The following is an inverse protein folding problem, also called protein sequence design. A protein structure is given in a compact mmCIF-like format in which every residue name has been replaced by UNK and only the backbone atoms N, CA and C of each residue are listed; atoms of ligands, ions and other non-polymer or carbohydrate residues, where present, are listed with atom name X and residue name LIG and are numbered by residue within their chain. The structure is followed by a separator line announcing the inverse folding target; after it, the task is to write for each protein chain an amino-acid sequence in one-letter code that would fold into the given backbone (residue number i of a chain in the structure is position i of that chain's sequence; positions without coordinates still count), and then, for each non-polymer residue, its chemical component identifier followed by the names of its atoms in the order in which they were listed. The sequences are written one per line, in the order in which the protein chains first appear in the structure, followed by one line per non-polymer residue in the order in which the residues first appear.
data_IF_168460885166
#
_entry.id   IF_168460885166
#
_cell.length_a   1.000
_cell.length_b   1.000
_cell.length_c   1.000
_cell.angle_alpha   90.00
_cell.angle_beta   90.00
_cell.angle_gamma   90.00
#
_symmetry.space_group_name_H-M   'P 1'
#
loop_
_entity.id
_entity.type
_entity.pdbx_description
1 polymer ?
#
# COMPACT_ATOMS: atom_id res chain seq x y z
N UNK A 1 -13.95 -7.43 3.68
CA UNK A 1 -13.86 -7.28 2.49
C UNK A 1 -12.05 -6.97 2.56
N UNK A 2 -11.27 -8.14 2.11
CA UNK A 2 -9.86 -7.11 2.12
C UNK A 2 -9.55 -6.45 1.44
N UNK A 3 -8.57 -5.36 1.54
CA UNK A 3 -8.24 -4.25 0.76
C UNK A 3 -6.54 -4.01 1.05
N UNK A 4 -6.08 -3.28 -0.05
CA UNK A 4 -5.01 -2.56 0.14
C UNK A 4 -4.75 -1.31 -0.16
N UNK A 5 -3.83 -0.36 0.87
CA UNK A 5 -4.14 1.07 0.83
C UNK A 5 -2.83 1.36 0.25
N UNK A 6 -3.41 2.10 -1.01
CA UNK A 6 -2.19 2.40 -1.94
C UNK A 6 -2.22 4.06 -1.45
N UNK A 7 -0.61 5.07 -1.84
CA UNK A 7 -0.88 6.40 -2.22
C UNK A 7 -0.57 6.51 -3.49
N UNK A 8 -1.23 7.10 -4.18
CA UNK A 8 -1.68 7.52 -5.36
C UNK A 8 -1.34 9.03 -5.47
N UNK A 9 -0.59 8.83 -6.52
CA UNK A 9 0.50 10.40 -7.03
C UNK A 9 -0.47 10.99 -8.04
N UNK A 10 -1.25 12.35 -8.09
CA UNK A 10 -1.94 12.81 -9.29
C UNK A 10 -1.19 13.99 -9.23
N UNK A 11 -1.64 14.98 -10.33
CA UNK A 11 -1.20 16.45 -10.54
C UNK A 11 -1.33 17.32 -9.38
N UNK A 12 -0.98 17.94 -8.47
CA UNK A 12 -1.34 18.58 -7.56
C UNK A 12 -1.94 18.05 -6.12
N UNK A 13 -2.00 16.46 -6.08
CA UNK A 13 -2.36 15.83 -5.11
C UNK A 13 -2.21 14.73 -4.64
N UNK A 14 -2.03 14.15 -3.63
CA UNK A 14 -2.06 12.82 -2.89
C UNK A 14 -3.32 12.33 -2.76
N UNK A 15 -3.34 10.64 -3.06
CA UNK A 15 -4.60 9.73 -2.49
C UNK A 15 -4.49 9.25 -1.79
N UNK A 16 -5.00 8.54 -0.86
CA UNK A 16 -4.62 7.67 -0.04
C UNK A 16 -6.24 6.50 -0.66
N UNK A 17 -5.76 5.58 -1.33
CA UNK A 17 -6.33 4.53 -2.21
C UNK A 17 -6.48 3.88 -1.89
N UNK A 18 -7.87 2.41 -1.49
CA UNK A 18 -7.75 1.54 -0.92
C UNK A 18 -8.69 0.70 -2.09
N UNK A 19 -8.05 -0.23 -2.66
CA UNK A 19 -8.27 -1.30 -3.85
C UNK A 19 -8.18 -2.87 -3.27
N UNK A 20 -8.84 -3.16 -4.02
CA UNK A 20 -8.53 -5.14 -3.82
C UNK A 20 -7.36 -5.54 -4.22
N UNK A 21 -6.97 -4.65 -5.39
CA UNK A 21 -5.42 -5.23 -5.56
C UNK A 21 -4.38 -5.60 -4.84
N UNK A 22 -3.67 -6.62 -4.58
CA UNK A 22 -2.32 -6.68 -3.42
C UNK A 22 -1.07 -6.13 -3.20
N UNK A 23 -0.99 -5.57 -4.80
CA UNK A 23 0.23 -4.99 -4.94
C UNK A 23 0.20 -3.77 -5.82
N UNK A 24 1.30 -3.06 -5.96
CA UNK A 24 1.18 -1.87 -6.95
C UNK A 24 1.71 -2.46 -8.45
N UNK A 25 1.91 -3.66 -8.66
CA UNK A 25 2.02 -4.29 -10.06
C UNK A 25 0.74 -4.62 -10.26
N UNK A 26 -0.24 -5.27 -9.49
CA UNK A 26 -1.53 -5.50 -9.77
C UNK A 26 -2.44 -4.39 -10.13
N UNK A 27 -2.22 -3.31 -9.22
CA UNK A 27 -2.69 -2.36 -9.38
C UNK A 27 -2.48 -1.35 -10.58
N UNK A 28 -1.39 -0.92 -11.29
CA UNK A 28 -1.17 -0.76 -12.24
C UNK A 28 -1.99 -1.92 -13.60
N UNK A 29 -2.04 -2.64 -13.46
CA UNK A 29 -2.19 -3.71 -14.63
C UNK A 29 -3.80 -3.71 -14.61
N UNK A 30 -4.59 -2.85 -13.76
CA UNK A 30 -6.01 -2.62 -13.73
C UNK A 30 -6.75 -2.21 -15.64
N UNK A 31 -7.38 -3.12 -16.54
CA UNK A 31 -7.53 -3.12 -17.60
C UNK A 31 -8.48 -1.78 -17.56
N UNK A 32 -9.29 -1.46 -16.57
CA UNK A 32 -9.94 -0.01 -16.66
C UNK A 32 -9.56 1.21 -16.57
N UNK A 33 -9.87 2.33 -17.21
CA UNK A 33 -9.40 3.44 -17.28
C UNK A 33 -9.87 3.76 -15.65
N UNK A 34 -10.95 3.72 -15.56
CA UNK A 34 -11.66 4.65 -14.17
C UNK A 34 -11.05 3.91 -13.06
N UNK A 35 -10.32 3.75 -11.94
CA UNK A 35 -9.89 2.69 -10.84
C UNK A 35 -11.16 3.92 -9.82
N UNK A 36 -11.68 2.81 -8.96
CA UNK A 36 -12.68 3.41 -8.36
C UNK A 36 -12.31 2.78 -6.31
N UNK A 37 -12.24 3.57 -5.80
CA UNK A 37 -11.38 3.07 -4.60
C UNK A 37 -12.65 1.90 -3.59
N UNK A 38 -12.43 1.18 -3.17
CA UNK A 38 -13.31 0.18 -2.61
C UNK A 38 -14.61 0.31 -1.53
N UNK A 39 -14.37 1.46 -1.02
CA UNK A 39 -15.66 1.99 -0.64
C UNK A 39 -16.76 2.95 -1.38
N UNK A 40 -16.10 3.58 -2.52
CA UNK A 40 -16.57 4.16 -3.63
C UNK A 40 -16.49 5.53 -3.19
N UNK A 41 -15.80 5.83 -2.44
CA UNK A 41 -15.57 6.99 -1.93
C UNK A 41 -14.91 8.50 -3.39
N UNK A 42 -13.89 7.61 -3.79
CA UNK A 42 -13.77 8.40 -4.45
C UNK A 42 -12.79 7.60 -5.62
N UNK A 43 -12.42 8.53 -6.78
CA UNK A 43 -12.07 7.45 -8.24
C UNK A 43 -11.12 8.48 -8.80
N UNK A 44 -9.98 7.41 -9.41
CA UNK A 44 -8.99 8.37 -9.79
C UNK A 44 -8.81 7.58 -11.37
N UNK A 45 -8.64 8.59 -12.52
CA UNK A 45 -8.46 8.10 -14.15
C UNK A 45 -7.27 7.30 -14.05
N UNK A 46 -6.75 5.85 -14.69
CA UNK A 46 -5.30 5.79 -14.81
C UNK A 46 -4.09 6.83 -15.75
N UNK A 47 -4.95 8.05 -16.11
CA UNK A 47 -4.36 8.52 -17.35
C UNK A 47 -3.19 9.60 -16.37
N UNK A 48 -4.21 10.12 -15.64
CA UNK A 48 -3.52 11.16 -14.57
C UNK A 48 -2.77 10.75 -13.34
N UNK A 49 -2.58 9.44 -13.14
CA UNK A 49 -1.36 8.84 -12.23
C UNK A 49 -0.03 9.47 -12.68
N UNK A 50 0.43 9.85 -11.56
CA UNK A 50 2.13 9.89 -11.91
C UNK A 50 2.82 9.17 -11.34
N UNK A 51 2.21 8.28 -9.72
CA UNK A 51 2.44 7.27 -9.08
C UNK A 51 2.00 6.61 -7.90
N UNK A 52 2.37 5.41 -8.01
CA UNK A 52 1.46 4.49 -7.49
C UNK A 52 2.71 3.67 -6.48
N UNK A 53 1.82 4.26 -5.11
CA UNK A 53 2.96 3.45 -4.24
C UNK A 53 2.18 2.75 -2.63
N UNK A 54 2.84 1.68 -2.29
CA UNK A 54 2.40 1.05 -1.23
C UNK A 54 1.70 1.83 -0.05
N UNK A 55 0.79 2.22 0.71
CA UNK A 55 0.35 2.85 2.07
C UNK A 55 0.44 1.79 3.27
N UNK A 56 1.72 1.63 4.39
CA UNK A 56 2.75 2.33 4.19
C UNK A 56 3.35 1.36 3.75
N UNK A 57 4.06 2.75 2.72
CA UNK A 57 5.59 1.79 1.89
C UNK A 57 6.40 0.99 2.39
N UNK A 58 7.25 2.01 4.10
CA UNK A 58 8.38 1.54 4.30
C UNK A 58 8.37 0.02 5.18
N UNK A 59 6.60 -0.72 5.61
CA UNK A 59 6.92 -1.54 6.53
C UNK A 59 6.40 -2.80 5.47
N UNK A 60 6.34 -2.23 4.10
CA UNK A 60 6.06 -3.41 3.41
C UNK A 60 7.57 -3.87 2.78
N UNK A 61 8.55 -2.95 2.50
CA UNK A 61 10.02 -3.34 2.69
C UNK A 61 10.44 -4.22 3.76
N UNK A 62 10.40 -3.75 5.07
CA UNK A 62 10.71 -4.55 6.16
C UNK A 62 9.89 -5.79 6.14
N UNK A 63 8.69 -6.19 5.75
CA UNK A 63 8.06 -7.48 5.70
C UNK A 63 8.70 -8.00 4.35
N UNK A 64 9.35 -7.73 3.35
CA UNK A 64 9.59 -8.32 2.49
C UNK A 64 11.12 -8.79 2.56
N UNK A 65 11.70 -7.83 3.17
CA UNK A 65 13.27 -8.17 3.98
C UNK A 65 13.26 -9.24 4.59
N UNK A 66 12.76 -9.79 5.47
CA UNK A 66 12.33 -10.75 6.19
C UNK A 66 11.95 -12.00 5.71
N UNK A 67 10.53 -12.00 4.89
CA UNK A 67 9.48 -13.51 4.68
C UNK A 67 10.25 -13.35 3.09
N UNK A 68 10.88 -12.91 2.54
CA UNK A 68 10.54 -12.99 1.23
C UNK A 68 10.01 -12.77 0.00
N UNK A 69 8.82 -12.80 0.84
CA UNK A 69 7.53 -12.53 -0.07
C UNK A 69 7.05 -10.86 0.50
N UNK A 70 5.60 -10.38 -0.81
CA UNK A 70 5.17 -9.23 -0.48
C UNK A 70 3.92 -9.55 0.49
N UNK A 71 3.23 -8.63 1.64
CA UNK A 71 2.15 -9.51 2.12
C UNK A 71 1.12 -9.12 1.28
N UNK A 72 0.27 -9.88 1.50
CA UNK A 72 -0.72 -10.24 0.32
C UNK A 72 -1.79 -9.18 0.58
N UNK A 73 -2.28 -8.61 1.86
CA UNK A 73 -3.11 -7.62 2.06
C UNK A 73 -2.05 -6.68 3.58
N UNK A 74 -2.94 -5.56 3.87
CA UNK A 74 -3.02 -4.55 4.87
C UNK A 74 -2.74 -5.29 5.87
N UNK A 75 -3.65 -6.43 6.47
CA UNK A 75 -4.32 -6.89 7.35
C UNK A 75 -2.63 -7.60 7.78
N UNK A 76 -2.57 -8.84 6.87
CA UNK A 76 -1.48 -9.77 6.84
C UNK A 76 0.17 -8.46 7.84
N UNK A 77 0.32 -7.42 6.89
CA UNK A 77 1.22 -6.92 7.38
C UNK A 77 0.93 -6.12 8.48
N UNK A 78 0.02 -5.66 9.36
CA UNK A 78 0.05 -5.38 10.29
C UNK A 78 -0.23 -5.74 11.62
N UNK A 79 -0.99 -7.51 11.33
CA UNK A 79 -0.89 -9.02 12.03
C UNK A 79 0.84 -9.07 12.26
N UNK A 80 1.42 -9.10 11.60
CA UNK A 80 2.59 -9.61 11.60
C UNK A 80 3.79 -7.80 12.08
N UNK A 81 3.43 -7.09 11.84
CA UNK A 81 4.25 -6.05 12.57
C UNK A 81 3.53 -5.50 14.20
N UNK A 82 2.53 -5.82 14.44
CA UNK A 82 2.56 -6.03 15.94
C UNK A 82 2.61 -7.58 16.31
N UNK A 83 3.12 -8.53 16.04
CA UNK A 83 3.21 -9.30 16.39
C UNK A 83 4.71 -9.75 16.98
N UNK A 84 5.45 -8.02 16.22
CA UNK A 84 6.92 -7.77 16.61
C UNK A 84 6.98 -8.00 18.38
N UNK A 85 8.21 -7.95 18.76
CA UNK A 85 8.58 -7.09 20.11
C UNK A 85 8.77 -5.77 19.95
N UNK A 86 8.51 -5.16 20.94
CA UNK A 86 8.57 -3.46 20.87
C UNK A 86 10.06 -3.04 20.48
N UNK A 87 10.74 -3.46 20.50
CA UNK A 87 12.26 -2.67 20.11
C UNK A 87 12.31 -3.07 18.47
N UNK A 88 11.76 -4.14 18.27
CA UNK A 88 11.85 -4.35 16.51
C UNK A 88 11.19 -3.80 15.98
N UNK A 89 9.63 -3.17 16.41
CA UNK A 89 8.85 -2.30 15.78
C UNK A 89 9.36 -1.25 16.20
N UNK A 90 10.28 -0.64 17.07
CA UNK A 90 10.81 0.81 16.95
C UNK A 90 11.83 0.61 16.04
N UNK A 91 12.32 0.00 15.49
CA UNK A 91 14.12 -0.62 14.82
C UNK A 91 13.49 0.01 13.64
N UNK A 92 12.38 -0.73 13.33
CA UNK A 92 11.72 -0.64 11.95
C UNK A 92 10.85 0.58 11.68
N UNK A 93 10.47 1.34 12.62
CA UNK A 93 9.76 2.72 12.40
C UNK A 93 10.42 3.59 12.20
N UNK A 94 12.19 3.86 13.23
CA UNK A 94 13.14 4.37 13.06
C UNK A 94 13.84 4.73 11.40
N UNK A 95 13.98 3.10 11.24
CA UNK A 95 14.42 3.04 9.69
C UNK A 95 14.13 3.63 8.32
N UNK A 96 12.59 3.81 8.82
CA UNK A 96 11.85 3.58 7.23
C UNK A 96 10.53 5.19 7.68
N UNK A 97 11.33 5.97 8.42
CA UNK A 97 10.37 6.85 8.77
C UNK A 97 10.84 8.41 8.14
N UNK A 98 11.92 8.76 6.99
CA UNK A 98 12.41 9.60 6.24
C UNK A 98 11.53 9.64 5.01
#
# INVERSE_FOLDING_TARGET
MEYTVFNVRIPGKELVFRHTAANVSEFISIRDDLIIDAFGIQAVRKADIISVELNPVPYRFAYFEIHNEWPGNEQKLWKWFYSLPEDERKAITERYQD
#
